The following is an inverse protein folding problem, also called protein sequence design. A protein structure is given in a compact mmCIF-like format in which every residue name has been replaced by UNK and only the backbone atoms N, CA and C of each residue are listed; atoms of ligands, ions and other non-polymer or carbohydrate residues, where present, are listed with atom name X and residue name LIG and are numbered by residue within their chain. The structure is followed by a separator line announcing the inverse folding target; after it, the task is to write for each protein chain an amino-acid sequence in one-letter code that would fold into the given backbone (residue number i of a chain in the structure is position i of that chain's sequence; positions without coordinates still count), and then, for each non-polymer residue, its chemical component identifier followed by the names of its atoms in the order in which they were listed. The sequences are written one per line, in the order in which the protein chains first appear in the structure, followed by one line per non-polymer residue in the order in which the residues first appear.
data_IF_289918430462
#
_entry.id   IF_289918430462
#
_cell.length_a   1.000
_cell.length_b   1.000
_cell.length_c   1.000
_cell.angle_alpha   90.00
_cell.angle_beta   90.00
_cell.angle_gamma   90.00
#
_symmetry.space_group_name_H-M   'P 1'
#
loop_
_entity.id
_entity.type
_entity.pdbx_description
1 polymer ?
#
# COMPACT_ATOMS: atom_id res chain seq x y z
N UNK A 1 -17.57 -31.55 28.04
CA UNK A 1 -17.71 -30.24 26.85
C UNK A 1 -16.46 -29.98 26.61
N UNK A 2 -16.04 -30.70 25.21
CA UNK A 2 -14.42 -30.21 24.53
C UNK A 2 -14.70 -28.80 24.20
N UNK A 3 -13.36 -28.00 24.68
CA UNK A 3 -12.98 -26.69 24.45
C UNK A 3 -12.54 -26.45 22.80
N UNK A 4 -13.11 -26.38 22.08
CA UNK A 4 -13.27 -25.74 20.83
C UNK A 4 -11.87 -24.99 21.00
N UNK A 5 -10.75 -24.92 20.91
CA UNK A 5 -9.96 -23.74 20.99
C UNK A 5 -9.77 -23.83 19.30
N UNK A 6 -10.33 -22.76 19.11
CA UNK A 6 -10.53 -22.76 17.58
C UNK A 6 -8.84 -21.84 17.28
N UNK A 7 -8.19 -23.08 16.66
CA UNK A 7 -6.73 -22.57 16.08
C UNK A 7 -7.10 -21.74 14.99
N UNK A 8 -6.04 -20.64 14.78
CA UNK A 8 -6.53 -19.63 13.96
C UNK A 8 -5.72 -20.72 12.58
N UNK A 9 -6.68 -20.12 11.75
CA UNK A 9 -6.83 -20.92 10.56
C UNK A 9 -5.19 -20.69 9.91
N UNK A 10 -4.20 -21.22 9.87
CA UNK A 10 -2.97 -21.26 8.93
C UNK A 10 -3.17 -20.20 7.67
N UNK A 11 -2.05 -19.28 8.06
CA UNK A 11 -2.28 -18.14 7.37
C UNK A 11 -1.12 -17.97 6.54
N UNK A 12 -0.32 -18.89 6.53
CA UNK A 12 1.24 -19.45 6.07
C UNK A 12 0.59 -19.33 4.05
N UNK A 13 1.28 -18.54 3.33
CA UNK A 13 1.13 -18.64 1.75
C UNK A 13 2.39 -19.60 1.25
N UNK A 14 2.34 -19.98 0.60
CA UNK A 14 3.27 -20.67 -0.31
C UNK A 14 3.68 -20.37 -2.04
N UNK A 15 2.80 -19.59 -2.07
CA UNK A 15 3.26 -18.74 -3.85
C UNK A 15 2.62 -17.26 -3.81
N UNK A 16 2.91 -16.40 -4.87
CA UNK A 16 2.40 -15.40 -4.63
C UNK A 16 1.10 -15.65 -6.57
N UNK A 17 -0.22 -15.71 -5.81
CA UNK A 17 -1.15 -15.33 -6.97
C UNK A 17 -0.14 -14.70 -7.97
N UNK A 18 -1.66 -15.42 -9.31
CA UNK A 18 -0.85 -14.79 -10.67
C UNK A 18 0.57 -14.40 -11.23
N UNK A 19 1.19 -15.25 -10.61
CA UNK A 19 2.84 -14.88 -10.78
C UNK A 19 3.07 -14.69 -12.17
N UNK A 20 2.95 -15.77 -13.01
CA UNK A 20 2.56 -15.99 -14.43
C UNK A 20 2.33 -14.22 -14.94
N UNK A 21 1.45 -14.06 -15.12
CA UNK A 21 0.80 -12.66 -15.21
C UNK A 21 1.95 -11.68 -15.24
N UNK A 22 1.87 -11.46 -13.45
CA UNK A 22 3.26 -10.45 -12.86
C UNK A 22 4.66 -10.13 -13.80
N UNK A 23 5.19 -11.64 -14.00
CA UNK A 23 5.68 -12.36 -15.32
C UNK A 23 6.06 -11.49 -16.55
N UNK A 24 4.75 -11.54 -17.13
CA UNK A 24 4.27 -11.39 -18.06
C UNK A 24 4.21 -9.29 -18.75
N UNK A 25 3.50 -9.15 -17.34
CA UNK A 25 3.63 -7.47 -16.98
C UNK A 25 4.95 -6.85 -17.26
N UNK A 26 5.95 -7.30 -16.15
CA UNK A 26 7.68 -7.25 -15.96
C UNK A 26 7.97 -7.15 -17.29
N UNK A 27 8.11 -8.11 -18.03
CA UNK A 27 8.67 -8.17 -19.10
C UNK A 27 7.55 -7.09 -20.54
N UNK A 28 6.41 -6.98 -20.28
CA UNK A 28 6.11 -6.04 -21.09
C UNK A 28 6.24 -4.41 -20.84
N UNK A 29 7.30 -4.46 -19.65
CA UNK A 29 7.36 -2.67 -18.87
C UNK A 29 6.16 -2.32 -18.17
N UNK A 30 4.86 -2.92 -18.14
CA UNK A 30 3.23 -2.49 -17.98
C UNK A 30 3.79 -2.18 -16.21
N UNK A 31 3.41 -1.18 -15.84
CA UNK A 31 3.59 -0.49 -14.39
C UNK A 31 4.72 0.26 -14.38
N UNK A 32 5.77 0.50 -15.01
CA UNK A 32 7.18 1.16 -15.30
C UNK A 32 6.66 2.19 -15.24
N UNK A 33 7.41 3.49 -14.12
CA UNK A 33 6.79 5.07 -14.73
C UNK A 33 8.04 5.33 -15.81
N UNK A 34 7.40 5.99 -16.39
CA UNK A 34 8.45 6.71 -17.12
C UNK A 34 9.36 8.16 -16.60
N UNK A 35 10.49 7.26 -17.46
CA UNK A 35 11.60 8.19 -16.99
C UNK A 35 11.76 9.54 -17.74
N UNK A 36 11.53 10.88 -16.34
CA UNK A 36 11.00 12.07 -16.92
C UNK A 36 12.15 12.75 -17.09
N UNK A 37 13.16 12.44 -17.07
CA UNK A 37 14.95 13.07 -17.80
C UNK A 37 15.31 12.72 -18.70
N UNK A 38 16.27 12.66 -19.47
CA UNK A 38 16.81 12.38 -20.74
C UNK A 38 17.89 11.71 -20.05
N UNK A 39 18.68 12.05 -18.86
CA UNK A 39 19.63 11.72 -18.18
C UNK A 39 19.34 10.12 -17.62
N UNK A 40 17.96 9.95 -17.17
CA UNK A 40 17.70 8.74 -16.60
C UNK A 40 17.43 7.72 -17.66
N UNK A 41 17.34 8.03 -18.93
CA UNK A 41 17.02 7.42 -20.38
C UNK A 41 17.91 6.96 -20.53
N UNK A 42 19.29 7.81 -20.53
CA UNK A 42 20.46 7.84 -21.18
C UNK A 42 21.68 6.63 -20.57
N UNK A 43 21.05 7.26 -18.70
CA UNK A 43 22.38 6.74 -18.01
C UNK A 43 21.74 5.49 -17.06
N UNK A 44 20.52 5.12 -16.69
CA UNK A 44 19.36 4.95 -15.64
C UNK A 44 19.57 5.53 -13.90
N UNK A 45 19.19 5.95 -13.83
CA UNK A 45 19.31 6.93 -12.67
C UNK A 45 19.95 5.75 -11.88
N UNK A 46 21.12 6.47 -10.59
CA UNK A 46 21.24 5.49 -9.23
C UNK A 46 20.30 4.48 -8.74
N UNK A 47 19.99 3.57 -8.70
CA UNK A 47 18.97 3.37 -7.45
C UNK A 47 19.28 3.56 -6.10
N UNK A 48 17.97 3.97 -5.62
CA UNK A 48 17.64 4.23 -4.55
C UNK A 48 17.77 2.89 -3.88
N UNK A 49 17.95 3.22 -1.95
CA UNK A 49 18.39 1.73 -1.36
C UNK A 49 16.57 1.85 -0.97
N UNK A 50 16.39 0.75 -0.46
CA UNK A 50 14.73 0.30 -0.04
C UNK A 50 14.45 1.09 0.89
N UNK A 51 13.27 1.92 1.21
CA UNK A 51 12.11 3.09 2.12
C UNK A 51 10.99 2.33 1.95
N UNK A 52 10.92 1.93 3.13
CA UNK A 52 9.14 1.13 3.51
C UNK A 52 8.41 2.16 3.87
N UNK A 53 7.37 2.51 2.72
CA UNK A 53 5.75 3.21 3.58
C UNK A 53 4.73 2.56 4.75
N UNK A 54 4.86 1.18 4.00
CA UNK A 54 3.43 0.43 5.05
C UNK A 54 3.27 -0.69 4.40
N UNK A 55 3.32 -1.67 5.64
CA UNK A 55 2.12 -3.00 4.33
C UNK A 55 1.15 -3.41 4.85
N UNK A 56 0.66 -4.50 4.20
CA UNK A 56 -0.69 -5.10 4.51
C UNK A 56 -0.90 -6.14 3.97
N UNK A 57 -1.96 -6.80 5.07
CA UNK A 57 -1.89 -8.14 4.61
C UNK A 57 -3.53 -8.85 4.20
N UNK A 58 -3.20 -9.18 2.93
CA UNK A 58 -4.36 -9.69 2.21
C UNK A 58 -4.60 -11.31 2.28
N UNK A 59 -5.66 -11.70 2.26
CA UNK A 59 -6.08 -13.17 2.41
C UNK A 59 -4.90 -14.24 1.46
N UNK A 60 -4.33 -13.64 0.12
CA UNK A 60 -3.63 -14.31 -0.52
C UNK A 60 -1.96 -13.50 -0.02
N UNK A 61 -2.05 -12.54 -0.07
CA UNK A 61 -0.14 -12.11 0.17
C UNK A 61 -0.34 -11.05 1.41
N UNK A 62 0.88 -10.76 1.49
CA UNK A 62 1.03 -9.37 1.88
C UNK A 62 1.80 -8.57 0.49
N UNK A 63 0.97 -7.13 1.18
CA UNK A 63 1.66 -6.33 0.48
C UNK A 63 2.29 -5.12 0.70
N UNK A 64 3.48 -5.00 0.07
CA UNK A 64 4.45 -4.38 0.74
C UNK A 64 4.62 -2.72 0.05
N UNK A 65 4.69 -1.84 0.54
CA UNK A 65 4.25 -0.50 -0.23
C UNK A 65 6.27 -0.16 0.10
N UNK A 66 6.55 0.54 -0.93
CA UNK A 66 8.11 1.58 -1.12
C UNK A 66 7.78 2.97 -1.69
N UNK A 67 8.41 3.42 -1.27
CA UNK A 67 9.10 4.93 -1.97
C UNK A 67 9.88 5.15 -2.56
N UNK A 68 11.08 3.93 -2.73
CA UNK A 68 12.10 4.14 -3.64
C UNK A 68 11.39 3.86 -4.91
N UNK A 69 12.51 4.58 -5.82
CA UNK A 69 12.10 5.02 -7.27
C UNK A 69 13.38 4.04 -8.00
N UNK A 70 12.89 3.44 -9.08
CA UNK A 70 13.81 2.72 -10.01
C UNK A 70 14.24 1.23 -9.38
N UNK A 71 13.25 1.27 -8.82
CA UNK A 71 13.37 -0.40 -8.44
C UNK A 71 12.57 -1.00 -9.03
N UNK A 72 11.75 -1.24 -10.39
CA UNK A 72 10.98 -1.53 -10.65
C UNK A 72 11.89 -2.83 -11.41
N UNK A 73 11.17 -4.31 -11.51
CA UNK A 73 12.04 -5.29 -11.21
C UNK A 73 13.25 -5.57 -11.00
N UNK A 74 13.17 -5.11 -9.40
CA UNK A 74 14.24 -5.56 -9.08
C UNK A 74 13.91 -6.82 -8.20
N UNK A 75 14.82 -7.75 -7.72
CA UNK A 75 14.66 -8.78 -7.10
C UNK A 75 15.06 -8.08 -5.38
N UNK A 76 14.18 -8.06 -4.71
CA UNK A 76 14.08 -8.18 -2.86
C UNK A 76 13.63 -9.17 -2.43
N UNK A 77 14.37 -9.03 -1.18
CA UNK A 77 13.88 -10.26 0.29
C UNK A 77 13.13 -9.58 0.93
N UNK A 78 11.51 -10.63 0.85
CA UNK A 78 10.72 -9.93 2.18
C UNK A 78 11.04 -10.84 4.02
N UNK A 79 11.59 -10.13 4.60
CA UNK A 79 12.16 -10.18 5.92
C UNK A 79 11.03 -10.34 6.77
N UNK A 80 10.63 -11.08 7.86
CA UNK A 80 9.83 -11.16 8.49
C UNK A 80 9.92 -11.09 10.19
N UNK A 81 9.06 -10.41 11.04
CA UNK A 81 9.50 -9.98 12.12
C UNK A 81 7.89 -10.59 13.04
N UNK A 82 8.42 -11.12 13.97
CA UNK A 82 7.60 -11.25 15.14
C UNK A 82 6.82 -9.98 15.87
N UNK A 83 5.84 -9.77 17.38
CA UNK A 83 5.78 -9.25 17.70
C UNK A 83 6.75 -8.46 18.48
N UNK A 84 7.91 -9.07 18.79
CA UNK A 84 9.08 -8.58 19.79
C UNK A 84 10.32 -7.90 19.03
N UNK A 85 9.94 -7.96 17.30
CA UNK A 85 10.69 -7.40 16.78
C UNK A 85 11.92 -8.64 16.43
N UNK A 86 11.91 -9.87 16.39
CA UNK A 86 12.94 -10.79 16.92
C UNK A 86 12.42 -11.34 15.06
N UNK A 87 13.59 -11.85 14.14
CA UNK A 87 13.14 -11.74 12.59
C UNK A 87 12.92 -13.64 13.14
N UNK A 88 12.01 -13.79 11.99
CA UNK A 88 11.20 -15.16 11.82
C UNK A 88 11.77 -16.34 10.47
N UNK A 89 11.74 -17.12 9.99
CA UNK A 89 12.14 -18.31 9.21
C UNK A 89 13.17 -17.49 8.04
N UNK A 90 13.01 -17.86 6.76
CA UNK A 90 13.50 -17.32 5.81
C UNK A 90 13.34 -16.30 4.95
N UNK A 91 13.95 -15.16 4.68
CA UNK A 91 13.85 -14.11 3.70
C UNK A 91 13.35 -14.92 2.52
N UNK A 92 12.11 -14.25 1.99
CA UNK A 92 11.15 -14.89 0.33
C UNK A 92 11.67 -13.98 -0.41
N UNK A 93 12.26 -14.46 -1.42
CA UNK A 93 12.24 -13.82 -2.97
C UNK A 93 11.53 -13.55 -3.31
N UNK A 94 10.98 -11.95 -3.63
CA UNK A 94 10.41 -11.34 -4.09
C UNK A 94 10.66 -9.95 -5.74
N UNK A 95 10.10 -9.54 -6.09
CA UNK A 95 10.31 -8.84 -7.00
C UNK A 95 9.18 -7.40 -7.09
N UNK A 96 10.00 -6.41 -7.34
CA UNK A 96 9.12 -4.85 -7.00
C UNK A 96 8.47 -5.02 -8.21
N UNK A 97 7.07 -5.32 -8.28
CA UNK A 97 5.94 -5.23 -9.20
C UNK A 97 4.72 -5.04 -8.60
N UNK A 98 3.83 -4.26 -9.01
CA UNK A 98 4.20 -2.75 -9.93
C UNK A 98 4.97 -1.72 -9.31
N UNK A 99 5.41 -0.69 -10.32
CA UNK A 99 6.39 -0.28 -9.52
C UNK A 99 5.73 0.40 -7.69
N UNK A 100 6.62 0.45 -6.69
CA UNK A 100 6.09 1.16 -5.23
C UNK A 100 5.73 -0.38 -4.57
N UNK A 101 5.67 -1.37 -5.33
CA UNK A 101 5.15 -2.05 -4.76
C UNK A 101 5.58 -3.86 -4.69
N UNK A 102 5.95 -4.35 -3.65
CA UNK A 102 6.45 -5.91 -3.29
C UNK A 102 5.63 -6.75 -3.02
N UNK A 103 5.67 -8.28 -3.49
CA UNK A 103 4.23 -9.19 -2.91
C UNK A 103 5.23 -9.85 -2.41
N UNK A 104 4.73 -10.61 -1.29
CA UNK A 104 5.07 -11.06 0.14
C UNK A 104 4.58 -11.89 0.37
N UNK A 105 5.20 -13.63 0.77
CA UNK A 105 4.00 -14.04 1.04
C UNK A 105 3.88 -14.19 2.43
N UNK A 106 2.61 -14.74 3.13
CA UNK A 106 1.73 -14.98 4.75
C UNK A 106 2.61 -15.58 5.24
N UNK A 107 3.15 -15.21 6.44
CA UNK A 107 4.03 -15.84 8.16
C UNK A 107 3.01 -15.84 8.74
N UNK A 108 2.98 -17.06 9.59
CA UNK A 108 1.80 -17.09 10.86
C UNK A 108 3.54 -15.91 11.76
N UNK A 109 2.66 -15.67 12.89
CA UNK A 109 3.01 -14.81 13.79
C UNK A 109 4.28 -13.84 13.28
N UNK A 110 3.83 -13.33 11.96
CA UNK A 110 4.95 -11.86 11.39
C UNK A 110 3.58 -11.12 12.20
N UNK A 111 4.20 -10.01 12.44
CA UNK A 111 3.75 -8.69 13.52
C UNK A 111 4.31 -7.48 12.20
N UNK A 112 5.65 -8.11 12.37
CA UNK A 112 6.32 -6.80 11.08
C UNK A 112 7.22 -7.29 10.03
N UNK A 113 7.17 -6.75 8.89
CA UNK A 113 8.27 -6.86 7.88
C UNK A 113 9.02 -5.87 7.23
N UNK A 114 9.75 -6.35 6.83
CA UNK A 114 11.20 -5.91 6.03
C UNK A 114 11.89 -6.00 4.89
N UNK A 115 12.38 -5.38 3.76
CA UNK A 115 12.73 -5.78 2.74
C UNK A 115 14.34 -5.06 2.10
N UNK A 116 15.09 -5.94 1.42
CA UNK A 116 16.59 -6.01 1.40
C UNK A 116 16.62 -6.32 0.25
N UNK A 117 18.01 -5.52 -0.61
CA UNK A 117 18.46 -5.92 -1.56
C UNK A 117 18.57 -7.33 -1.83
N UNK A 118 19.16 -7.38 -1.03
CA UNK A 118 20.44 -9.16 -0.26
C UNK A 118 19.68 -9.81 0.67
N UNK A 119 19.50 -10.99 0.83
CA UNK A 119 19.09 -12.10 1.88
C UNK A 119 19.14 -11.65 3.34
N UNK A 120 20.89 -11.71 3.23
CA UNK A 120 21.79 -11.48 4.57
C UNK A 120 22.02 -10.30 5.18
N UNK A 121 21.81 -9.23 4.00
CA UNK A 121 22.06 -7.69 4.39
C UNK A 121 21.62 -6.88 5.38
N UNK A 122 22.15 -6.09 6.21
CA UNK A 122 21.04 -5.07 7.03
C UNK A 122 19.98 -4.92 6.81
N UNK A 123 18.94 -5.06 8.20
CA UNK A 123 17.54 -4.42 7.28
C UNK A 123 17.25 -2.95 7.55
N UNK A 124 16.57 -2.32 6.77
CA UNK A 124 15.86 -0.82 7.57
C UNK A 124 14.44 -1.28 8.95
N UNK A 125 14.16 -0.29 9.89
CA UNK A 125 13.77 -0.85 10.63
C UNK A 125 11.92 -1.01 10.16
N UNK A 126 11.53 -2.71 10.69
CA UNK A 126 10.61 -3.52 10.07
C UNK A 126 9.40 -2.56 9.95
N UNK A 127 8.59 -2.50 9.14
CA UNK A 127 7.72 -1.69 9.27
C UNK A 127 5.79 -2.79 9.89
N UNK A 128 4.83 -2.27 10.19
CA UNK A 128 3.96 -3.25 11.06
C UNK A 128 2.87 -3.60 9.97
N UNK A 129 2.80 -4.71 10.21
CA UNK A 129 2.01 -5.18 8.90
C UNK A 129 0.68 -5.12 9.36
N UNK A 130 -0.19 -4.24 8.51
CA UNK A 130 -1.75 -4.10 8.92
C UNK A 130 -2.83 -5.09 8.89
N UNK A 131 -3.43 -6.02 9.10
CA UNK A 131 -4.31 -7.11 8.80
C UNK A 131 -5.40 -6.68 8.34
N UNK A 132 -6.05 -6.54 6.83
CA UNK A 132 -6.90 -6.40 5.69
C UNK A 132 -7.82 -7.58 5.38
N UNK A 133 -7.72 -8.78 5.91
CA UNK A 133 -8.06 -9.99 6.05
C UNK A 133 -9.29 -10.38 6.35
N UNK A 134 -10.17 -9.47 7.21
CA UNK A 134 -11.24 -9.23 8.14
C UNK A 134 -12.48 -9.25 6.64
N UNK A 135 -13.21 -9.83 7.21
CA UNK A 135 -14.51 -10.24 6.04
C UNK A 135 -15.40 -9.57 6.24
N UNK A 136 -15.28 -7.99 7.04
CA UNK A 136 -16.11 -7.03 6.67
C UNK A 136 -14.86 -5.81 6.52
N UNK A 137 -14.86 -5.03 4.92
CA UNK A 137 -14.15 -4.18 4.82
C UNK A 137 -14.91 -2.88 4.72
N UNK A 138 -14.42 -2.28 5.97
CA UNK A 138 -15.35 -1.24 5.97
C UNK A 138 -15.61 0.01 5.20
N UNK A 139 -14.88 -0.16 3.82
CA UNK A 139 -15.02 1.04 2.86
C UNK A 139 -14.65 0.09 1.45
N UNK A 140 -15.28 -0.61 0.98
CA UNK A 140 -15.27 -1.58 -0.54
C UNK A 140 -14.16 -0.61 -1.55
N UNK A 141 -14.34 0.67 -1.34
CA UNK A 141 -14.36 1.97 -2.74
C UNK A 141 -14.09 2.70 -1.72
N UNK A 142 -12.54 3.59 -1.74
CA UNK A 142 -12.35 4.69 -0.79
C UNK A 142 -11.46 5.54 -2.16
N UNK A 143 -11.74 6.98 -2.29
CA UNK A 143 -10.95 8.13 -2.77
C UNK A 143 -10.30 8.87 -2.08
N UNK A 144 -8.90 8.77 -2.05
CA UNK A 144 -7.75 9.84 -1.80
C UNK A 144 -8.37 11.35 -2.52
N UNK A 145 -8.60 11.98 -1.95
CA UNK A 145 -8.44 13.61 -2.86
C UNK A 145 -7.65 13.98 -2.86
N UNK A 146 -6.74 14.89 -3.78
CA UNK A 146 -5.42 15.41 -4.17
C UNK A 146 -5.52 16.35 -2.78
N UNK A 147 -4.64 17.09 -2.32
CA UNK A 147 -4.98 18.07 -1.08
C UNK A 147 -5.38 19.24 -1.82
N UNK A 148 -5.92 20.01 -0.85
CA UNK A 148 -6.55 21.12 -0.84
C UNK A 148 -5.46 22.66 -0.08
N UNK A 149 -5.09 23.17 -1.23
CA UNK A 149 -4.02 24.36 -1.26
C UNK A 149 -4.74 25.98 -1.74
N UNK A 150 -4.83 26.79 -1.42
CA UNK A 150 -4.85 28.51 -1.41
C UNK A 150 -6.30 28.29 -0.93
N UNK A 151 -6.75 30.27 -0.95
CA UNK A 151 -7.69 30.64 -0.72
C UNK A 151 -9.01 30.67 -1.60
N UNK A 152 -9.01 30.16 -2.61
CA UNK A 152 -9.99 30.22 -3.56
C UNK A 152 -11.37 29.15 -3.09
N UNK A 153 -12.79 29.51 -3.73
CA UNK A 153 -13.66 28.94 -2.79
C UNK A 153 -13.85 27.08 -3.89
N UNK A 154 -13.80 26.15 -3.39
CA UNK A 154 -13.74 25.34 -3.70
C UNK A 154 -15.16 23.73 -3.51
N UNK A 155 -15.98 24.44 -2.48
CA UNK A 155 -17.12 23.81 -2.14
C UNK A 155 -17.75 23.08 -3.43
N UNK A 156 -17.82 23.53 -4.55
CA UNK A 156 -18.71 23.47 -6.04
C UNK A 156 -18.13 21.85 -6.43
N UNK A 157 -16.51 22.20 -6.42
CA UNK A 157 -16.14 21.14 -6.98
C UNK A 157 -15.37 19.76 -6.02
N UNK A 158 -15.80 19.97 -4.88
CA UNK A 158 -15.57 18.88 -3.71
C UNK A 158 -16.98 18.25 -3.42
N UNK A 159 -17.93 19.16 -3.74
CA UNK A 159 -19.24 18.42 -3.97
C UNK A 159 -19.81 18.02 -4.88
N UNK A 160 -19.16 18.53 -6.20
CA UNK A 160 -19.25 17.64 -7.46
C UNK A 160 -18.39 16.25 -7.47
N UNK A 161 -17.11 15.97 -6.80
CA UNK A 161 -16.15 15.34 -7.09
C UNK A 161 -17.05 13.62 -5.85
N UNK A 162 -16.93 14.44 -4.27
CA UNK A 162 -17.70 13.40 -3.76
C UNK A 162 -19.14 12.85 -4.47
N UNK A 163 -20.28 13.85 -5.06
CA UNK A 163 -21.57 12.85 -4.97
C UNK A 163 -21.26 12.32 -6.82
N UNK A 164 -20.11 12.50 -7.50
CA UNK A 164 -20.08 11.47 -8.41
C UNK A 164 -19.47 10.75 -7.78
N UNK A 165 -18.63 10.67 -6.94
CA UNK A 165 -17.67 9.23 -6.86
C UNK A 165 -18.47 8.21 -6.00
N UNK A 166 -19.63 8.75 -5.17
CA UNK A 166 -20.87 8.17 -4.32
C UNK A 166 -22.00 7.63 -5.45
N UNK A 167 -21.62 8.48 -6.63
CA UNK A 167 -22.79 7.45 -7.49
C UNK A 167 -21.91 6.11 -8.20
N UNK A 168 -20.59 6.03 -8.36
CA UNK A 168 -19.86 5.35 -8.46
C UNK A 168 -19.61 4.08 -7.72
N UNK A 169 -20.38 4.02 -6.48
CA UNK A 169 -19.93 3.22 -5.24
C UNK A 169 -18.80 3.57 -4.12
N UNK A 170 -18.40 4.90 -4.20
CA UNK A 170 -17.56 5.01 -3.26
C UNK A 170 -18.32 5.48 -1.95
N UNK A 171 -17.48 4.67 -0.62
CA UNK A 171 -18.26 5.10 0.39
C UNK A 171 -17.34 5.51 1.75
N UNK A 172 -16.46 5.81 0.97
CA UNK A 172 -15.31 7.21 1.83
C UNK A 172 -13.99 7.63 1.30
N UNK A 173 -14.12 8.99 1.60
CA UNK A 173 -12.86 9.76 1.10
C UNK A 173 -12.01 10.32 2.14
N UNK A 174 -11.14 10.13 1.81
CA UNK A 174 -9.46 10.86 2.49
C UNK A 174 -9.31 12.30 1.73
N UNK A 175 -9.74 13.51 2.65
CA UNK A 175 -9.65 14.50 2.34
C UNK A 175 -8.08 15.57 2.97
N UNK A 176 -6.78 15.52 1.82
CA UNK A 176 -6.03 16.44 2.55
C UNK A 176 -6.21 17.75 3.07
N UNK A 177 -6.39 18.73 3.82
CA UNK A 177 -6.33 20.14 3.85
C UNK A 177 -5.35 20.84 4.33
N UNK A 178 -4.74 21.86 4.26
CA UNK A 178 -3.79 22.76 4.24
C UNK A 178 -4.73 24.10 4.59
N UNK A 179 -5.08 24.87 3.46
CA UNK A 179 -5.59 26.31 3.66
C UNK A 179 -7.35 25.83 2.84
N UNK A 180 -8.36 26.04 3.17
CA UNK A 180 -9.14 26.37 2.39
C UNK A 180 -10.29 27.28 3.06
N UNK A 181 -11.49 27.37 2.30
CA UNK A 181 -12.38 28.83 2.83
C UNK A 181 -12.75 28.41 3.66
N UNK A 182 -14.02 29.63 4.41
CA UNK A 182 -14.63 28.73 5.23
C UNK A 182 -16.22 27.95 4.76
N UNK A 183 -16.51 28.57 3.66
CA UNK A 183 -17.92 27.84 2.63
C UNK A 183 -17.26 26.68 2.90
N UNK A 184 -16.05 26.05 1.88
CA UNK A 184 -15.70 25.27 1.69
C UNK A 184 -15.46 24.10 2.94
N UNK A 185 -15.22 24.79 3.80
CA UNK A 185 -15.05 24.26 5.43
C UNK A 185 -16.11 23.28 5.72
N UNK A 186 -17.06 24.40 5.92
CA UNK A 186 -18.53 23.74 6.34
C UNK A 186 -18.89 22.17 5.87
N UNK A 187 -18.67 22.71 4.12
CA UNK A 187 -19.37 21.36 3.31
C UNK A 187 -18.29 20.53 3.78
N UNK A 188 -17.44 20.59 3.81
CA UNK A 188 -16.29 19.24 4.24
C UNK A 188 -16.79 18.56 5.52
N UNK A 189 -16.75 19.60 6.41
CA UNK A 189 -17.49 18.73 8.24
C UNK A 189 -18.76 18.42 8.45
N UNK A 190 -19.48 18.73 6.92
CA UNK A 190 -20.67 18.13 6.91
C UNK A 190 -20.31 16.83 6.48
N UNK A 191 -19.85 16.79 5.18
CA UNK A 191 -19.61 14.93 4.95
C UNK A 191 -18.47 14.57 6.24
N UNK A 192 -17.97 14.71 6.68
CA UNK A 192 -16.88 14.39 8.05
C UNK A 192 -17.78 13.77 8.99
N UNK A 193 -19.27 15.04 9.60
CA UNK A 193 -19.95 14.31 10.48
C UNK A 193 -20.92 12.96 10.07
N UNK A 194 -21.34 13.13 8.66
CA UNK A 194 -22.02 11.71 8.07
C UNK A 194 -21.29 10.72 8.07
N UNK A 195 -19.67 10.87 8.49
CA UNK A 195 -18.75 9.82 8.38
C UNK A 195 -18.31 9.32 6.74
N UNK A 196 -18.57 9.90 6.02
CA UNK A 196 -18.23 10.24 4.76
C UNK A 196 -16.87 10.56 4.08
N UNK A 197 -16.43 11.13 5.13
CA UNK A 197 -14.61 11.55 4.60
C UNK A 197 -14.39 11.68 5.67
N UNK A 198 -12.78 11.85 5.84
CA UNK A 198 -11.87 12.19 7.09
C UNK A 198 -10.96 13.23 6.24
N UNK A 199 -10.30 14.21 7.06
CA UNK A 199 -9.55 15.08 7.42
C UNK A 199 -8.34 14.87 7.60
#
# INVERSE_FOLDING_TARGET
MKNDVTVPPDKNTNYIPHQEWYNTMITAGVGKKNKTTVIQLLKGGPKMNITILAAYEYPEQVNVLITSRDKFGDVVYCRYFDKFKKEIGVPFKSVVFPEYNVHCLRRNDAAYVSLTDDPDEDFEYPVPIIDRTQPEIAHFFSVCVAPIYGNESKWLMLAELIEHYKLQGASHFYVYSKYIDEYSRILLDDYVRTGEAEV
#
